data_IF_708083236644
#
_entry.id   IF_708083236644
#
_cell.length_a   1.000
_cell.length_b   1.000
_cell.length_c   1.000
_cell.angle_alpha   90.00
_cell.angle_beta   90.00
_cell.angle_gamma   90.00
#
_symmetry.space_group_name_H-M   'P 1'
#
loop_
_entity.id
_entity.type
_entity.pdbx_description
1 polymer ?
#
# COMPACT_ATOMS: atom_id res chain seq x y z
N UNK A 1 -30.31 -2.77 -5.41
CA UNK A 1 -29.98 -1.97 -4.50
C UNK A 1 -29.02 -1.53 -5.37
N UNK A 2 -29.03 -0.15 -6.30
CA UNK A 2 -28.36 1.04 -6.60
C UNK A 2 -28.17 2.49 -5.70
N UNK A 3 -29.34 2.07 -4.98
CA UNK A 3 -29.50 3.37 -3.62
C UNK A 3 -28.72 3.55 -3.12
N UNK A 4 -27.93 2.73 -2.39
CA UNK A 4 -26.58 2.94 -1.31
C UNK A 4 -25.17 3.20 -2.00
N UNK A 5 -25.10 2.94 -3.43
CA UNK A 5 -24.14 3.23 -3.81
C UNK A 5 -24.29 4.48 -4.85
N UNK A 6 -25.77 5.33 -5.27
CA UNK A 6 -25.86 6.16 -5.97
C UNK A 6 -24.81 7.30 -5.59
N UNK A 7 -24.44 7.68 -4.45
CA UNK A 7 -23.46 8.97 -4.53
C UNK A 7 -21.88 8.53 -4.70
N UNK A 8 -21.47 7.40 -4.46
CA UNK A 8 -20.27 7.54 -5.37
C UNK A 8 -20.01 7.27 -6.36
N UNK A 9 -21.21 6.55 -7.19
CA UNK A 9 -21.68 6.51 -8.69
C UNK A 9 -21.50 7.80 -9.09
N UNK A 10 -22.53 8.92 -8.32
CA UNK A 10 -22.15 9.72 -8.91
C UNK A 10 -21.39 11.44 -8.93
N UNK A 11 -20.18 10.32 -7.91
CA UNK A 11 -19.01 11.11 -7.57
C UNK A 11 -18.21 10.99 -8.73
N UNK A 12 -18.17 9.74 -9.16
CA UNK A 12 -17.56 8.82 -9.97
C UNK A 12 -17.67 10.01 -11.91
N UNK A 13 -19.06 9.38 -11.83
CA UNK A 13 -19.29 9.69 -13.37
C UNK A 13 -19.26 11.73 -13.32
N UNK A 14 -19.20 12.34 -12.31
CA UNK A 14 -19.31 13.60 -12.59
C UNK A 14 -17.74 14.28 -11.90
N UNK A 15 -16.66 12.75 -12.08
CA UNK A 15 -15.26 13.62 -12.32
C UNK A 15 -14.88 14.38 -10.95
N UNK A 16 -15.18 13.82 -9.55
CA UNK A 16 -15.94 14.29 -8.54
C UNK A 16 -14.38 13.61 -7.31
N UNK A 17 -14.02 12.38 -8.09
CA UNK A 17 -13.23 11.45 -7.37
C UNK A 17 -11.84 12.31 -7.36
N UNK A 18 -11.08 12.10 -5.82
CA UNK A 18 -9.78 12.57 -5.72
C UNK A 18 -8.93 13.10 -6.66
N UNK A 19 -8.22 12.17 -7.61
CA UNK A 19 -7.88 11.67 -8.84
C UNK A 19 -8.75 12.28 -9.63
N UNK A 20 -8.95 12.99 -10.87
CA UNK A 20 -9.88 13.58 -11.60
C UNK A 20 -9.41 12.67 -13.06
N UNK A 21 -8.12 13.05 -13.30
CA UNK A 21 -7.92 12.17 -14.89
C UNK A 21 -6.46 10.48 -14.31
N UNK A 22 -7.40 10.07 -13.84
CA UNK A 22 -7.03 8.65 -13.57
C UNK A 22 -6.23 8.21 -14.75
N UNK A 23 -6.78 7.95 -16.02
CA UNK A 23 -5.64 7.30 -17.25
C UNK A 23 -4.28 7.57 -17.40
N UNK A 24 -4.25 9.09 -17.12
CA UNK A 24 -2.80 9.75 -17.41
C UNK A 24 -2.00 9.39 -15.80
N UNK A 25 -3.41 9.59 -14.47
CA UNK A 25 -2.31 9.30 -13.46
C UNK A 25 -1.09 8.31 -13.22
N UNK A 26 -2.06 6.84 -13.67
CA UNK A 26 -1.81 5.21 -13.90
C UNK A 26 -1.02 5.11 -14.78
N UNK A 27 -0.22 5.79 -15.85
CA UNK A 27 -0.05 5.85 -17.14
C UNK A 27 1.27 6.23 -16.89
N UNK A 28 2.08 7.27 -15.56
CA UNK A 28 3.08 8.02 -15.27
C UNK A 28 3.59 7.33 -14.10
N UNK A 29 2.16 6.42 -13.36
CA UNK A 29 2.99 5.58 -12.54
C UNK A 29 3.70 4.12 -12.96
N UNK A 30 3.16 3.37 -14.44
CA UNK A 30 3.57 2.48 -15.09
C UNK A 30 4.72 2.99 -15.51
N UNK A 31 5.42 4.05 -15.99
CA UNK A 31 6.26 4.44 -16.71
C UNK A 31 7.70 4.44 -15.58
N UNK A 32 6.90 5.38 -14.10
CA UNK A 32 8.27 5.20 -12.83
C UNK A 32 8.33 3.55 -12.66
N UNK A 33 7.62 2.77 -12.83
CA UNK A 33 7.66 1.26 -12.28
C UNK A 33 8.43 1.04 -13.02
N UNK A 34 8.54 0.96 -14.36
CA UNK A 34 9.31 0.49 -15.24
C UNK A 34 10.59 0.68 -15.60
N UNK A 35 10.90 2.19 -15.40
CA UNK A 35 11.95 3.32 -15.36
C UNK A 35 12.50 2.56 -14.13
N UNK A 36 12.20 2.29 -13.33
CA UNK A 36 13.03 1.35 -11.29
C UNK A 36 13.44 -0.02 -11.91
N UNK A 37 12.75 -0.94 -12.90
CA UNK A 37 12.57 -2.21 -13.03
C UNK A 37 14.12 -2.73 -13.25
N UNK A 38 14.87 -1.77 -13.84
CA UNK A 38 16.63 -2.86 -14.44
C UNK A 38 17.70 -2.20 -13.00
N UNK A 39 17.03 -1.87 -11.65
CA UNK A 39 18.04 -1.53 -10.62
C UNK A 39 17.66 -3.10 -9.93
N UNK A 40 18.78 -3.62 -10.15
CA UNK A 40 18.72 -4.99 -9.37
C UNK A 40 19.58 -5.47 -8.32
N UNK A 41 20.21 -4.14 -7.38
CA UNK A 41 21.27 -4.01 -6.58
C UNK A 41 20.26 -4.75 -5.28
N UNK A 42 20.93 -5.25 -4.13
CA UNK A 42 20.51 -5.74 -3.01
C UNK A 42 20.53 -7.23 -3.05
N UNK A 43 20.37 -7.53 -1.49
CA UNK A 43 20.53 -8.71 -1.24
C UNK A 43 18.62 -9.08 -0.53
N UNK A 44 18.45 -10.23 -1.16
CA UNK A 44 17.40 -11.40 0.48
C UNK A 44 17.59 -11.03 1.13
N UNK A 45 17.02 -10.91 2.01
CA UNK A 45 16.96 -11.09 3.56
C UNK A 45 16.89 -12.28 3.79
N UNK A 46 17.98 -13.04 4.61
CA UNK A 46 18.37 -14.36 4.45
C UNK A 46 18.50 -15.00 6.13
N UNK A 47 18.49 -13.80 7.56
CA UNK A 47 18.22 -13.91 8.73
C UNK A 47 17.31 -14.92 9.43
N UNK A 48 16.24 -15.24 8.34
CA UNK A 48 15.50 -15.77 8.65
C UNK A 48 14.67 -16.56 7.79
N UNK A 49 14.56 -17.95 7.63
CA UNK A 49 14.46 -18.84 6.73
C UNK A 49 13.48 -18.95 5.90
N UNK A 50 12.24 -18.29 6.39
CA UNK A 50 11.07 -18.45 5.51
C UNK A 50 11.50 -16.99 4.35
N UNK A 51 12.21 -16.02 5.22
CA UNK A 51 12.59 -14.71 3.83
C UNK A 51 14.08 -15.06 3.05
N UNK A 52 14.64 -16.06 3.26
CA UNK A 52 15.50 -16.37 2.14
C UNK A 52 14.49 -17.24 1.05
N UNK A 53 13.67 -17.32 1.04
CA UNK A 53 12.31 -18.28 0.11
C UNK A 53 12.08 -17.00 -0.65
N UNK A 54 12.28 -15.87 -0.87
CA UNK A 54 12.24 -14.72 -1.79
C UNK A 54 12.40 -14.97 -2.95
N UNK A 55 11.69 -14.92 -3.76
CA UNK A 55 12.22 -14.19 -5.56
C UNK A 55 12.90 -13.17 -5.53
N UNK A 56 13.89 -12.89 -5.64
CA UNK A 56 14.40 -11.40 -5.73
C UNK A 56 14.18 -10.64 -7.32
N UNK A 57 13.41 -11.39 -8.05
CA UNK A 57 12.78 -11.21 -9.19
C UNK A 57 11.06 -10.38 -9.25
N UNK A 58 10.80 -10.77 -7.95
CA UNK A 58 9.96 -10.31 -7.11
C UNK A 58 9.75 -8.49 -7.33
N UNK A 59 8.47 -7.87 -8.39
CA UNK A 59 8.65 -6.88 -8.67
C UNK A 59 6.94 -6.07 -8.64
N UNK A 60 6.40 -5.01 -8.38
CA UNK A 60 5.31 -5.08 -8.22
C UNK A 60 4.94 -3.69 -7.60
N UNK A 61 3.86 -3.26 -7.94
CA UNK A 61 3.27 -1.66 -7.34
C UNK A 61 2.14 -2.07 -7.30
N UNK A 62 1.04 -1.71 -6.40
CA UNK A 62 -0.65 -1.41 -6.14
C UNK A 62 -0.51 0.35 -5.43
N UNK A 63 -1.39 0.81 -6.11
CA UNK A 63 -2.04 1.99 -5.65
C UNK A 63 -3.54 1.82 -5.52
N UNK A 64 -4.45 2.45 -4.17
CA UNK A 64 -5.88 2.76 -4.00
C UNK A 64 -5.97 4.11 -3.51
N UNK A 65 -6.34 5.27 -4.02
CA UNK A 65 -6.91 6.32 -3.71
C UNK A 65 -8.20 6.34 -2.30
N UNK A 66 -8.08 7.16 -1.73
CA UNK A 66 -9.54 7.24 -0.64
C UNK A 66 -10.21 7.03 -1.39
N UNK A 67 -10.65 7.54 -2.33
CA UNK A 67 -12.06 7.24 -3.16
C UNK A 67 -12.36 5.86 -3.96
N UNK A 68 -11.55 4.95 -3.67
CA UNK A 68 -11.65 3.56 -3.92
C UNK A 68 -11.11 3.09 -5.46
N UNK A 69 -10.33 4.22 -6.17
CA UNK A 69 -9.56 4.06 -7.85
C UNK A 69 -8.55 3.06 -7.63
N UNK A 70 -8.41 2.00 -8.02
CA UNK A 70 -7.63 1.26 -7.66
C UNK A 70 -6.02 0.96 -8.71
N UNK A 71 -5.51 0.43 -9.33
CA UNK A 71 -4.56 -0.46 -10.02
C UNK A 71 -3.50 -0.81 -9.04
N UNK A 72 -3.02 -1.97 -10.08
CA UNK A 72 -1.72 -2.72 -10.38
C UNK A 72 -0.94 -3.29 -11.15
N UNK A 73 0.02 -3.04 -10.86
CA UNK A 73 1.23 -3.74 -11.55
C UNK A 73 2.09 -4.40 -11.21
N UNK A 74 2.48 -5.58 -12.08
CA UNK A 74 3.43 -6.65 -11.64
C UNK A 74 2.84 -7.85 -10.81
N UNK A 75 3.72 -8.49 -9.59
CA UNK A 75 3.48 -9.44 -8.78
C UNK A 75 2.71 -9.33 -7.76
N UNK A 76 1.49 -8.44 -8.08
CA UNK A 76 0.88 -7.96 -6.72
C UNK A 76 0.16 -8.84 -6.12
N UNK A 77 -0.36 -10.03 -6.57
CA UNK A 77 -0.74 -11.50 -6.06
C UNK A 77 0.29 -12.23 -5.44
N UNK A 78 1.04 -12.02 -5.03
CA UNK A 78 2.14 -12.67 -4.66
C UNK A 78 2.27 -12.30 -2.57
N UNK A 79 1.94 -13.10 -2.35
CA UNK A 79 1.82 -12.55 -0.33
C UNK A 79 3.43 -12.93 -0.12
N UNK A 80 3.73 -11.74 0.83
CA UNK A 80 4.81 -11.54 1.80
C UNK A 80 3.87 -10.86 2.72
N UNK A 81 5.04 -11.30 4.23
CA UNK A 81 5.22 -10.63 5.23
C UNK A 81 5.20 -9.50 5.28
N UNK A 82 4.14 -8.53 6.44
CA UNK A 82 4.29 -7.06 6.40
C UNK A 82 5.60 -6.40 7.04
N UNK A 83 6.19 -7.27 8.35
CA UNK A 83 7.48 -7.18 8.65
C UNK A 83 6.97 -5.67 9.57
N UNK A 84 8.34 -4.91 9.72
CA UNK A 84 8.63 -3.73 10.39
C UNK A 84 7.30 -2.43 9.79
N UNK A 85 6.70 -2.86 8.69
CA UNK A 85 5.08 -2.25 7.71
C UNK A 85 4.29 -2.28 8.71
N UNK A 86 4.17 -3.33 9.63
CA UNK A 86 2.91 -3.69 10.48
C UNK A 86 2.76 -2.71 11.71
N UNK A 87 3.99 -2.34 11.94
CA UNK A 87 4.40 -1.43 13.44
C UNK A 87 3.25 -0.41 13.35
N UNK A 88 3.22 1.03 12.06
CA UNK A 88 2.15 1.90 12.49
C UNK A 88 0.99 1.70 12.49
N UNK A 89 0.14 0.24 11.74
CA UNK A 89 -1.27 -0.49 11.89
C UNK A 89 -1.32 -0.87 13.52
N UNK A 90 0.04 -1.78 14.14
CA UNK A 90 -0.38 -1.57 15.75
C UNK A 90 -0.85 -0.43 16.20
N UNK A 91 0.37 0.23 16.17
CA UNK A 91 0.21 1.21 17.00
C UNK A 91 -0.98 2.59 16.43
N UNK A 92 -2.03 2.50 15.51
CA UNK A 92 -3.18 3.14 15.42
C UNK A 92 -4.10 2.14 16.14
N UNK A 93 -4.14 1.04 16.22
CA UNK A 93 -4.98 0.35 17.37
C UNK A 93 -4.95 0.06 18.39
N UNK A 94 -3.50 0.61 19.00
CA UNK A 94 -3.63 0.59 20.31
C UNK A 94 -3.53 2.24 21.00
N UNK A 95 -3.50 3.02 19.84
CA UNK A 95 -4.01 4.81 20.14
C UNK A 95 -5.51 4.19 20.02
N UNK A 96 -6.14 4.17 19.53
CA UNK A 96 -7.81 3.49 19.19
C UNK A 96 -8.18 3.50 20.69
N UNK A 97 -7.36 1.69 21.29
CA UNK A 97 -7.98 1.15 22.06
C UNK A 97 -7.21 2.06 23.52
N UNK A 98 -6.25 2.36 23.79
CA UNK A 98 -5.89 2.54 24.99
C UNK A 98 -5.60 4.26 24.92
N UNK A 99 -5.95 4.91 24.07
CA UNK A 99 -5.41 6.63 24.04
C UNK A 99 -4.01 7.00 24.09
N UNK A 100 -3.72 8.29 23.72
CA UNK A 100 -2.51 9.00 23.04
C UNK A 100 -1.46 8.79 24.07
N UNK A 101 -2.48 8.99 25.49
CA UNK A 101 -1.35 9.05 26.89
C UNK A 101 -0.39 7.78 27.08
N UNK A 102 -1.21 6.54 27.47
CA UNK A 102 -0.48 5.14 27.77
C UNK A 102 0.58 4.91 26.41
N UNK A 103 -0.12 5.23 25.18
CA UNK A 103 0.88 4.76 23.68
C UNK A 103 1.58 5.65 23.68
N UNK A 104 2.00 7.07 23.97
CA UNK A 104 3.04 7.59 23.84
C UNK A 104 4.44 7.53 24.77
N UNK A 105 4.19 6.51 26.22
CA UNK A 105 4.89 6.40 26.98
C UNK A 105 5.78 4.88 26.18
N UNK A 106 5.35 4.24 25.74
CA UNK A 106 5.39 2.67 25.47
C UNK A 106 6.17 3.50 23.91
N UNK A 107 5.88 4.11 23.10
CA UNK A 107 6.27 4.37 21.61
C UNK A 107 8.25 4.79 21.71
N UNK A 108 8.66 4.84 22.80
CA UNK A 108 10.08 4.69 22.80
C UNK A 108 10.74 3.02 22.70
N UNK A 109 10.09 2.02 22.39
CA UNK A 109 10.53 0.42 22.35
C UNK A 109 10.58 0.30 20.84
N UNK A 110 9.69 0.98 20.16
CA UNK A 110 9.33 0.28 18.45
C UNK A 110 9.74 0.58 17.45
N UNK A 111 10.71 1.79 17.35
CA UNK A 111 11.43 2.02 16.40
C UNK A 111 13.01 2.19 16.71
#
# INVERSE_FOLDING_TARGET
>A
YVGDAIGIIAKALKKQLVILDWPAFITVLGEILESCRDFNDGNVATYIPQLARSDPKTWAMAVCTIDGQRRSWGATQVPFCLQSVSKPFTYAIAMDELGAEEVSILTFFFF
#
